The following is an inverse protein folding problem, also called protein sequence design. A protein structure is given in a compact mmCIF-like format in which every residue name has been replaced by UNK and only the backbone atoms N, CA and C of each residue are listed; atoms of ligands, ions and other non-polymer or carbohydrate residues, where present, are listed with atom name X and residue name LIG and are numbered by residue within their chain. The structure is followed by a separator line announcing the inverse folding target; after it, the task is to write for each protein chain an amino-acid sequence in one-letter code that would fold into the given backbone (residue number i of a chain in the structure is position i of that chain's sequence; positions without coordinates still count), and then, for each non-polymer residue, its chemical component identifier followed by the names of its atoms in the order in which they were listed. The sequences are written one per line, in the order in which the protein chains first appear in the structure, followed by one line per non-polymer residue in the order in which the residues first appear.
data_IF_416063406840
#
_entry.id   IF_416063406840
#
_cell.length_a   1.000
_cell.length_b   1.000
_cell.length_c   1.000
_cell.angle_alpha   90.00
_cell.angle_beta   90.00
_cell.angle_gamma   90.00
#
_symmetry.space_group_name_H-M   'P 1'
#
loop_
_entity.id
_entity.type
_entity.pdbx_description
1 polymer ?
#
# COMPACT_ATOMS: atom_id res chain seq x y z
N UNK A 1 -39.54 17.55 6.14
CA UNK A 1 -38.58 17.39 4.92
C UNK A 1 -37.03 17.30 5.73
N UNK A 2 -36.59 17.74 7.01
CA UNK A 2 -35.28 17.09 7.26
C UNK A 2 -35.07 15.32 7.66
N UNK A 3 -35.78 14.22 7.67
CA UNK A 3 -36.01 13.35 8.49
C UNK A 3 -35.66 12.26 6.98
N UNK A 4 -36.16 12.80 6.12
CA UNK A 4 -36.19 12.19 5.05
C UNK A 4 -34.85 12.66 4.20
N UNK A 5 -33.93 13.83 4.40
CA UNK A 5 -32.42 14.37 3.65
C UNK A 5 -31.70 13.11 4.78
N UNK A 6 -31.92 13.13 6.09
CA UNK A 6 -30.91 12.30 6.94
C UNK A 6 -31.52 10.75 6.75
N UNK A 7 -32.77 9.86 6.11
CA UNK A 7 -32.51 9.22 5.81
C UNK A 7 -31.75 8.41 4.44
N UNK A 8 -31.80 9.76 3.86
CA UNK A 8 -31.00 9.47 1.58
C UNK A 8 -29.51 9.79 2.65
N UNK A 9 -29.11 10.20 3.21
CA UNK A 9 -27.32 10.62 3.82
C UNK A 9 -27.24 8.92 4.48
N UNK A 10 -28.05 8.45 5.07
CA UNK A 10 -27.53 6.69 5.91
C UNK A 10 -27.39 6.14 4.95
N UNK A 11 -28.34 6.29 3.75
CA UNK A 11 -28.31 5.14 2.51
C UNK A 11 -27.51 5.34 1.41
N UNK A 12 -26.49 6.64 1.33
CA UNK A 12 -25.53 7.11 0.45
C UNK A 12 -24.40 6.35 1.15
N UNK A 13 -24.18 6.52 2.87
CA UNK A 13 -23.07 6.15 3.93
C UNK A 13 -23.12 4.58 3.75
N UNK A 14 -24.00 3.91 3.68
CA UNK A 14 -24.10 2.68 3.48
C UNK A 14 -23.75 2.00 2.40
N UNK A 15 -23.94 2.77 0.94
CA UNK A 15 -23.58 2.48 -0.06
C UNK A 15 -22.49 2.71 -0.66
N UNK A 16 -21.76 3.82 0.06
CA UNK A 16 -20.56 4.62 -0.36
C UNK A 16 -19.20 3.16 0.86
N UNK A 17 -19.99 2.70 1.43
CA UNK A 17 -19.50 1.34 2.93
C UNK A 17 -19.15 -0.12 1.67
N UNK A 18 -20.15 -0.31 1.19
CA UNK A 18 -20.11 -1.70 0.33
C UNK A 18 -19.40 -1.37 -0.63
N UNK A 19 -19.59 -0.47 -1.77
CA UNK A 19 -18.96 -0.21 -2.73
C UNK A 19 -16.99 -0.28 -1.96
N UNK A 20 -17.19 0.67 -1.05
CA UNK A 20 -15.64 0.11 -0.55
C UNK A 20 -15.32 -1.08 -0.14
N UNK A 21 -15.87 -1.99 0.42
CA UNK A 21 -15.37 -3.26 0.94
C UNK A 21 -15.47 -3.92 -0.28
N UNK A 22 -16.40 -4.14 -1.21
CA UNK A 22 -16.39 -4.72 -2.35
C UNK A 22 -14.86 -4.28 -3.14
N UNK A 23 -14.72 -3.00 -3.39
CA UNK A 23 -13.35 -2.63 -3.95
C UNK A 23 -12.01 -3.14 -3.06
N UNK A 24 -12.13 -2.89 -1.60
CA UNK A 24 -10.94 -3.99 -0.82
C UNK A 24 -10.90 -5.63 -1.41
N UNK A 25 -12.26 -6.40 -1.50
CA UNK A 25 -12.18 -7.51 -1.83
C UNK A 25 -11.58 -7.58 -3.24
N UNK A 26 -12.05 -6.96 -3.84
CA UNK A 26 -11.60 -7.41 -5.18
C UNK A 26 -9.71 -6.99 -5.66
N UNK A 27 -9.38 -5.98 -4.65
CA UNK A 27 -7.96 -6.02 -4.53
C UNK A 27 -7.14 -7.06 -4.02
N UNK A 28 -7.99 -7.41 -2.86
CA UNK A 28 -7.22 -8.20 -2.04
C UNK A 28 -7.17 -9.81 -2.99
N UNK A 29 -8.29 -10.34 -3.40
CA UNK A 29 -8.06 -11.04 -4.32
C UNK A 29 -7.18 -11.06 -5.72
N UNK A 30 -7.10 -9.74 -6.19
CA UNK A 30 -5.99 -9.11 -6.98
C UNK A 30 -4.52 -9.83 -6.56
N UNK A 31 -4.20 -9.26 -5.28
CA UNK A 31 -3.17 -9.60 -4.44
C UNK A 31 -2.57 -11.03 -4.47
N UNK A 32 -4.30 -11.74 -4.47
CA UNK A 32 -3.54 -13.26 -4.04
C UNK A 32 -3.56 -13.79 -5.22
N UNK A 33 -4.29 -13.46 -6.62
CA UNK A 33 -3.47 -14.18 -7.95
C UNK A 33 -2.33 -13.77 -8.38
N UNK A 34 -1.91 -12.53 -7.44
CA UNK A 34 -0.43 -12.16 -8.25
C UNK A 34 -0.11 -12.99 -7.28
N UNK A 35 0.14 -13.63 -5.95
CA UNK A 35 1.13 -14.27 -5.26
C UNK A 35 1.01 -15.50 -5.66
N UNK A 36 0.00 -16.33 -6.20
CA UNK A 36 -0.27 -17.68 -6.40
C UNK A 36 0.04 -17.76 -7.81
N UNK A 37 0.01 -17.09 -9.12
CA UNK A 37 0.76 -16.88 -10.21
C UNK A 37 2.18 -16.93 -9.81
N UNK A 38 2.90 -15.94 -9.18
CA UNK A 38 4.14 -15.66 -9.31
C UNK A 38 5.40 -16.76 -8.39
N UNK A 39 4.60 -17.26 -7.15
CA UNK A 39 5.23 -18.00 -6.58
C UNK A 39 4.97 -19.52 -6.45
N UNK A 40 3.67 -19.63 -6.62
CA UNK A 40 3.10 -21.38 -6.34
C UNK A 40 3.16 -22.06 -8.05
N UNK A 41 2.82 -21.18 -8.84
CA UNK A 41 2.75 -21.20 -10.64
C UNK A 41 3.93 -20.87 -11.21
N UNK A 42 4.91 -20.22 -11.17
CA UNK A 42 6.58 -19.86 -11.34
C UNK A 42 6.07 -19.58 -12.92
N UNK A 43 5.17 -18.48 -12.96
CA UNK A 43 4.41 -18.07 -14.22
C UNK A 43 5.37 -16.70 -14.57
N UNK A 44 6.06 -16.31 -15.57
CA UNK A 44 6.40 -14.99 -16.37
C UNK A 44 6.23 -13.98 -15.76
N UNK A 45 6.23 -12.95 -15.95
CA UNK A 45 5.85 -11.79 -15.39
C UNK A 45 4.36 -10.76 -16.04
N UNK A 46 4.80 -11.36 -17.28
CA UNK A 46 3.93 -11.10 -18.62
C UNK A 46 2.44 -11.48 -17.88
N UNK A 47 1.66 -13.14 -17.23
CA UNK A 47 0.54 -13.54 -16.97
C UNK A 47 0.24 -12.66 -15.75
N UNK A 48 1.04 -12.06 -15.14
CA UNK A 48 0.38 -11.22 -14.06
C UNK A 48 0.32 -10.07 -13.89
N UNK A 49 0.90 -9.09 -14.67
CA UNK A 49 1.61 -7.60 -14.83
C UNK A 49 0.22 -6.61 -14.73
N UNK A 50 -1.27 -7.39 -15.75
CA UNK A 50 -2.05 -6.65 -15.61
C UNK A 50 -2.58 -6.82 -14.32
N UNK A 51 -3.28 -7.55 -13.25
CA UNK A 51 -3.13 -7.64 -11.69
C UNK A 51 -2.42 -6.83 -11.13
N UNK A 52 -0.80 -6.76 -11.56
CA UNK A 52 -0.39 -5.86 -10.28
C UNK A 52 -0.39 -4.19 -11.20
N UNK A 53 -0.72 -4.05 -12.31
CA UNK A 53 -1.34 -2.74 -12.99
C UNK A 53 -2.32 -2.53 -12.22
N UNK A 54 -3.61 -3.29 -12.14
CA UNK A 54 -4.70 -2.67 -11.83
C UNK A 54 -4.00 -2.20 -9.79
N UNK A 55 -3.64 -2.69 -9.07
CA UNK A 55 -3.37 -2.74 -7.74
C UNK A 55 -2.49 -1.37 -7.92
N UNK A 56 -1.32 -1.14 -8.62
CA UNK A 56 -0.65 0.20 -8.45
C UNK A 56 -1.47 1.01 -9.12
N UNK A 57 -2.18 0.69 -10.17
CA UNK A 57 -3.29 2.23 -10.31
C UNK A 57 -4.25 2.47 -9.67
N UNK A 58 -4.94 1.28 -8.60
CA UNK A 58 -5.71 1.50 -8.20
C UNK A 58 -5.08 2.25 -6.77
N UNK A 59 -4.26 2.26 -6.21
CA UNK A 59 -3.38 2.56 -5.10
C UNK A 59 -3.00 4.20 -5.22
N UNK A 60 -2.51 4.38 -6.36
CA UNK A 60 -2.42 5.20 -7.40
C UNK A 60 -3.56 6.55 -7.42
N UNK A 61 -4.79 5.80 -7.72
CA UNK A 61 -5.93 6.77 -7.89
C UNK A 61 -6.44 6.99 -6.73
N UNK A 62 -6.27 6.24 -5.75
CA UNK A 62 -6.40 6.96 -3.94
C UNK A 62 -5.18 8.12 -3.90
N UNK A 63 -4.58 7.90 -3.84
CA UNK A 63 -3.73 8.83 -3.69
C UNK A 63 -4.10 10.12 -3.75
N UNK A 64 -3.83 10.20 -5.20
CA UNK A 64 -4.32 11.33 -5.65
C UNK A 64 -5.47 12.01 -5.67
N UNK A 65 -6.83 11.19 -5.51
CA UNK A 65 -7.47 11.76 -5.45
C UNK A 65 -8.12 11.65 -3.72
N UNK A 66 -7.41 11.54 -2.69
CA UNK A 66 -7.16 12.00 -1.51
C UNK A 66 -6.78 13.12 -1.75
N UNK A 67 -5.29 13.04 -2.51
CA UNK A 67 -4.93 14.73 -2.08
C UNK A 67 -5.45 16.07 -2.96
N UNK A 68 -6.56 15.18 -4.10
CA UNK A 68 -7.40 16.49 -4.91
C UNK A 68 -8.37 16.74 -3.42
N UNK A 69 -9.29 15.78 -3.27
CA UNK A 69 -10.46 16.20 -1.98
C UNK A 69 -9.47 16.77 -0.77
N UNK A 70 -8.65 16.71 -0.65
CA UNK A 70 -7.85 16.42 0.59
C UNK A 70 -8.43 15.92 1.98
N UNK A 71 -8.48 14.55 1.67
CA UNK A 71 -9.17 13.75 2.47
C UNK A 71 -7.83 12.72 3.40
N UNK A 72 -7.76 12.90 4.47
CA UNK A 72 -6.40 12.09 5.38
C UNK A 72 -6.39 10.66 5.46
N UNK A 73 -5.96 10.74 4.70
CA UNK A 73 -5.90 8.82 4.61
C UNK A 73 -4.27 8.56 5.16
N UNK A 74 -3.58 9.10 5.60
CA UNK A 74 -2.83 9.00 6.56
C UNK A 74 -2.42 9.07 7.84
N UNK A 75 -3.69 9.63 8.10
CA UNK A 75 -4.06 9.90 9.83
C UNK A 75 -2.56 10.56 10.46
N UNK A 76 -2.48 11.21 9.84
CA UNK A 76 -0.73 11.56 10.31
C UNK A 76 -0.96 12.51 12.08
N UNK A 77 -1.50 11.94 13.30
CA UNK A 77 -1.29 12.19 14.22
C UNK A 77 0.12 11.44 14.53
N UNK A 78 0.45 12.47 15.72
CA UNK A 78 1.58 12.53 15.41
C UNK A 78 2.33 11.33 16.92
N UNK A 79 1.44 10.75 17.03
CA UNK A 79 1.35 9.23 17.98
C UNK A 79 1.63 8.14 17.15
N UNK A 80 1.61 8.25 15.82
CA UNK A 80 1.62 7.17 15.28
C UNK A 80 2.73 6.92 14.47
N UNK A 81 3.68 7.28 14.52
CA UNK A 81 4.73 7.32 13.85
C UNK A 81 5.54 6.01 14.20
N UNK A 82 5.52 5.10 15.70
CA UNK A 82 6.07 3.85 16.07
C UNK A 82 5.39 2.81 15.31
N UNK A 83 4.09 2.65 15.06
CA UNK A 83 3.37 1.65 14.33
C UNK A 83 3.78 1.53 12.68
N UNK A 84 4.20 3.16 12.57
CA UNK A 84 4.52 2.60 10.83
C UNK A 84 5.57 2.14 10.76
N UNK A 85 6.60 2.44 11.23
CA UNK A 85 8.38 1.51 10.67
C UNK A 85 7.87 0.68 11.70
N UNK A 86 7.27 0.02 12.46
CA UNK A 86 7.26 -1.58 12.92
C UNK A 86 6.29 -2.32 11.54
N UNK A 87 5.15 -1.37 10.92
CA UNK A 87 5.06 -2.14 9.81
C UNK A 87 6.05 -2.20 8.70
N UNK A 88 7.11 -1.27 8.23
CA UNK A 88 7.50 -1.42 7.33
C UNK A 88 8.79 -1.77 7.47
N UNK A 89 9.10 -2.46 8.80
CA UNK A 89 10.08 -3.47 9.44
C UNK A 89 9.48 -5.24 9.19
N UNK A 90 8.06 -5.14 9.60
CA UNK A 90 7.49 -6.64 9.71
C UNK A 90 7.16 -6.72 7.93
N UNK A 91 6.98 -5.97 7.09
CA UNK A 91 6.95 -5.90 5.60
C UNK A 91 8.29 -6.46 4.85
N UNK A 92 9.18 -5.94 5.12
CA UNK A 92 10.23 -5.82 4.56
C UNK A 92 10.79 -7.01 4.77
N UNK A 93 10.80 -7.98 6.26
CA UNK A 93 11.15 -9.26 6.61
C UNK A 93 10.24 -10.32 6.33
N UNK A 94 9.19 -9.60 5.83
CA UNK A 94 8.18 -11.02 4.67
C UNK A 94 8.92 -11.18 3.91
N UNK A 95 9.06 -9.86 2.83
CA UNK A 95 9.81 -10.12 1.52
C UNK A 95 10.59 -10.31 1.54
N UNK A 96 12.01 -10.23 2.56
CA UNK A 96 13.55 -11.00 2.46
C UNK A 96 13.19 -12.36 2.84
N UNK A 97 12.27 -12.81 3.71
CA UNK A 97 12.10 -14.17 3.64
C UNK A 97 11.41 -15.47 2.65
N UNK A 98 10.41 -14.35 1.87
CA UNK A 98 9.86 -15.15 1.20
C UNK A 98 10.75 -15.22 -0.26
N UNK A 99 11.56 -14.24 -0.44
CA UNK A 99 12.62 -14.10 -1.54
C UNK A 99 13.57 -15.23 -0.94
N UNK A 100 14.21 -14.95 -0.11
CA UNK A 100 15.41 -15.81 0.56
C UNK A 100 14.67 -17.60 0.51
N UNK A 101 13.25 -17.90 0.58
CA UNK A 101 13.42 -19.43 0.59
C UNK A 101 13.06 -19.59 -1.38
N UNK A 102 12.68 -18.52 -2.13
CA UNK A 102 12.69 -18.76 -3.79
C UNK A 102 14.18 -18.94 -4.33
N UNK A 103 15.33 -17.87 -3.21
CA UNK A 103 16.70 -17.42 -3.72
C UNK A 103 16.83 -19.51 -3.52
N UNK A 104 16.82 -20.20 -2.41
CA UNK A 104 17.86 -20.88 -2.34
C UNK A 104 16.91 -22.14 -2.64
N UNK A 105 15.70 -22.25 -3.21
CA UNK A 105 14.88 -22.99 -3.76
C UNK A 105 15.83 -22.86 -5.07
N UNK A 106 16.21 -21.91 -6.26
CA UNK A 106 16.05 -21.74 -7.05
C UNK A 106 18.06 -22.07 -7.23
N UNK A 107 18.69 -21.41 -6.62
CA UNK A 107 20.30 -21.51 -6.55
C UNK A 107 20.80 -22.26 -5.53
N UNK A 108 20.50 -23.24 -4.66
CA UNK A 108 20.35 -23.97 -3.50
C UNK A 108 21.82 -24.35 -3.74
N UNK A 109 22.48 -25.14 -4.92
CA UNK A 109 23.36 -25.67 -5.04
C UNK A 109 24.38 -24.84 -5.35
N UNK A 110 24.33 -23.35 -5.01
CA UNK A 110 25.56 -22.17 -4.83
C UNK A 110 25.65 -22.11 -3.73
N UNK A 111 25.23 -22.52 -2.42
CA UNK A 111 25.56 -22.43 -1.10
C UNK A 111 25.47 -23.77 -0.50
N UNK A 112 26.59 -23.60 0.21
CA UNK A 112 27.06 -24.62 1.48
C UNK A 112 26.34 -25.19 2.85
N UNK A 113 25.20 -24.00 2.72
CA UNK A 113 23.97 -24.22 3.18
C UNK A 113 23.14 -23.13 3.79
N UNK A 114 22.18 -23.45 4.92
CA UNK A 114 21.34 -22.24 5.58
C UNK A 114 21.88 -20.91 6.05
N UNK A 115 23.45 -21.23 6.45
CA UNK A 115 23.94 -20.24 7.41
C UNK A 115 25.21 -20.35 6.37
N UNK A 116 25.49 -20.31 4.95
CA UNK A 116 26.63 -19.79 4.16
C UNK A 116 26.43 -18.42 4.36
N UNK A 117 27.65 -17.44 3.89
CA UNK A 117 27.46 -16.30 4.19
C UNK A 117 27.30 -15.86 2.89
N UNK A 118 27.13 -16.06 1.79
CA UNK A 118 26.39 -16.10 0.59
C UNK A 118 24.93 -15.63 0.60
N UNK A 119 24.14 -16.65 1.17
CA UNK A 119 22.92 -17.08 1.56
C UNK A 119 22.32 -16.02 2.24
N UNK A 120 23.22 -15.26 3.54
CA UNK A 120 22.83 -14.47 4.45
C UNK A 120 22.98 -13.06 3.84
N UNK A 121 24.01 -13.11 2.98
CA UNK A 121 24.17 -11.73 2.11
C UNK A 121 23.17 -11.43 1.63
N UNK A 122 22.60 -12.42 0.74
CA UNK A 122 21.04 -12.32 -0.77
C UNK A 122 20.40 -11.92 0.71
N UNK A 123 19.88 -12.52 1.54
CA UNK A 123 18.29 -11.91 2.68
C UNK A 123 18.73 -10.67 3.04
N UNK A 124 20.18 -9.90 3.47
CA UNK A 124 19.81 -8.94 3.94
C UNK A 124 20.16 -8.19 2.84
N UNK A 125 20.85 -7.74 1.86
CA UNK A 125 20.93 -7.06 1.19
C UNK A 125 19.06 -7.00 0.75
N UNK A 126 18.23 -8.02 0.09
CA UNK A 126 17.04 -7.70 -0.22
C UNK A 126 15.97 -6.84 1.19
N UNK A 127 16.37 -7.58 2.22
CA UNK A 127 15.76 -6.96 3.50
C UNK A 127 16.02 -5.34 3.23
N UNK A 128 17.21 -4.62 2.94
CA UNK A 128 17.74 -3.40 2.97
C UNK A 128 17.06 -2.38 1.91
N UNK A 129 17.12 -3.46 0.47
CA UNK A 129 16.10 -3.19 -0.76
C UNK A 129 15.03 -2.69 -0.24
N UNK A 130 14.25 -3.59 0.27
CA UNK A 130 13.02 -3.74 1.26
C UNK A 130 12.67 -2.45 1.85
N UNK A 131 13.26 -2.26 2.84
CA UNK A 131 13.13 -1.18 3.75
C UNK A 131 13.05 0.19 3.08
N UNK A 132 14.32 0.14 2.14
CA UNK A 132 14.32 1.36 1.11
C UNK A 132 13.54 1.77 0.31
N UNK A 133 12.62 0.42 -0.11
CA UNK A 133 11.47 0.77 -1.42
C UNK A 133 10.44 1.15 -0.42
N UNK A 134 10.23 0.26 0.35
CA UNK A 134 8.96 0.88 1.42
C UNK A 134 8.47 2.35 1.90
N UNK A 135 9.97 2.82 2.01
CA UNK A 135 10.16 3.75 3.10
C UNK A 135 9.92 4.90 2.19
N UNK A 136 10.50 4.89 0.69
CA UNK A 136 10.15 5.52 -0.29
C UNK A 136 8.62 5.83 -0.31
N UNK A 137 7.66 4.69 -0.71
CA UNK A 137 6.90 4.42 -1.08
C UNK A 137 5.45 5.49 0.26
N UNK A 138 6.47 5.06 1.38
CA UNK A 138 5.66 5.91 2.57
C UNK A 138 5.51 7.79 2.65
N UNK A 139 7.06 7.99 1.67
CA UNK A 139 7.15 9.25 2.03
C UNK A 139 6.40 9.67 0.79
N UNK A 140 6.23 9.08 -0.24
CA UNK A 140 5.76 9.88 -1.59
C UNK A 140 3.82 9.43 -1.10
N UNK A 141 3.32 9.07 -0.63
CA UNK A 141 2.13 8.95 0.31
C UNK A 141 1.79 10.26 1.13
N UNK A 142 2.70 10.52 1.76
CA UNK A 142 3.25 11.51 3.33
C UNK A 142 3.00 12.49 3.08
N UNK A 143 4.00 12.52 1.71
CA UNK A 143 4.15 13.77 0.60
C UNK A 143 2.64 14.25 -0.17
N UNK A 144 1.87 13.09 -0.69
CA UNK A 144 0.41 13.43 -1.16
C UNK A 144 -0.15 13.93 -0.48
N UNK A 145 -0.25 13.83 0.88
CA UNK A 145 -1.09 13.51 1.98
C UNK A 145 -1.20 14.87 2.41
N UNK A 146 0.15 15.25 2.58
CA UNK A 146 0.53 16.82 3.53
C UNK A 146 -0.33 17.91 1.98
N UNK A 147 0.21 17.79 1.49
CA UNK A 147 -0.06 18.24 -0.29
C UNK A 147 -1.80 18.54 -0.73
N UNK A 148 -2.43 17.72 -0.39
CA UNK A 148 -3.92 17.85 0.02
C UNK A 148 -4.59 18.94 0.85
N UNK A 149 -4.11 18.09 2.50
CA UNK A 149 -4.36 19.16 3.43
C UNK A 149 -4.30 20.33 3.36
N UNK A 150 -3.25 20.52 2.85
CA UNK A 150 -2.13 22.28 3.18
C UNK A 150 -3.48 23.07 1.72
N UNK A 151 -4.06 22.02 1.08
CA UNK A 151 -5.26 22.79 -0.49
C UNK A 151 -6.48 23.10 0.22
N UNK A 152 -6.98 22.45 1.25
CA UNK A 152 -8.17 22.42 1.90
C UNK A 152 -7.78 23.74 2.90
N UNK A 153 -6.47 23.68 3.58
CA UNK A 153 -6.72 24.39 4.95
C UNK A 153 -6.58 26.40 3.99
N UNK A 154 -5.71 26.03 2.85
CA UNK A 154 -6.12 27.24 2.19
C UNK A 154 -7.46 27.55 1.76
N UNK A 155 -7.57 26.97 0.82
CA UNK A 155 -8.95 27.04 0.55
C UNK A 155 -10.24 27.24 2.35
N UNK A 156 -10.14 26.57 2.77
CA UNK A 156 -11.17 27.11 4.25
C UNK A 156 -10.93 28.72 4.40
N UNK A 157 -9.27 29.27 4.88
CA UNK A 157 -8.95 30.43 4.88
C UNK A 157 -9.73 31.30 4.37
N UNK A 158 -9.61 31.25 2.35
CA UNK A 158 -9.99 32.19 1.31
C UNK A 158 -11.35 32.26 1.77
N UNK A 159 -11.76 31.37 1.81
CA UNK A 159 -13.31 31.54 1.89
C UNK A 159 -14.06 32.23 3.55
N UNK A 160 -13.21 32.00 4.87
CA UNK A 160 -13.29 32.63 5.56
C UNK A 160 -13.17 34.15 5.45
N UNK A 161 -12.15 34.32 4.46
CA UNK A 161 -11.48 35.68 4.62
C UNK A 161 -12.71 36.69 3.90
N UNK A 162 -13.31 36.31 3.02
CA UNK A 162 -14.48 36.82 2.17
C UNK A 162 -15.51 36.66 2.70
N UNK A 163 -16.03 36.38 3.41
CA UNK A 163 -17.46 36.66 4.37
C UNK A 163 -17.12 38.09 5.02
#
# INVERSE_FOLDING_TARGET
MKNKKLKDERILQLNNKIQSEAYLLVLFLAIISVFIKSYVMDMPFTQYAAELGIIILSIAYIAIRSMLIGYDFMNNSKNKKAPTILIIFISSLAISIVNGIRNFSLYGDKYTGILDGLFISVLAVTFIYAVIFISVVFVILSFLNAKGQQRIENKLKEDEISE
#
